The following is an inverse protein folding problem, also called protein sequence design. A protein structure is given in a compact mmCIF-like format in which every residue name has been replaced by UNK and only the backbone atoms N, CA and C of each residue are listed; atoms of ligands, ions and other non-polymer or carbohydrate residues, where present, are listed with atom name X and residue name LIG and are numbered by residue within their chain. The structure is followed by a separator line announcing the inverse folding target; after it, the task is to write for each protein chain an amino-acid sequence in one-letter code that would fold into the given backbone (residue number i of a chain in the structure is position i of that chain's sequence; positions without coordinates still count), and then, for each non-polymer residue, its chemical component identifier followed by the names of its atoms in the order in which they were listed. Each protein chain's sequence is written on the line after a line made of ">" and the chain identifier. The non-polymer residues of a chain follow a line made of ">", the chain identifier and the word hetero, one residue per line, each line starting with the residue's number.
data_IF_691698982834
#
_entry.id   IF_691698982834
#
_cell.length_a   1.000
_cell.length_b   1.000
_cell.length_c   1.000
_cell.angle_alpha   90.00
_cell.angle_beta   90.00
_cell.angle_gamma   90.00
#
_symmetry.space_group_name_H-M   'P 1'
#
loop_
_entity.id
_entity.type
_entity.pdbx_description
1 polymer ?
#
# COMPACT_ATOMS: atom_id res chain seq x y z
N UNK A 1 11.07 2.46 1.35
CA UNK A 1 9.70 2.70 2.64
C UNK A 1 8.56 3.06 1.67
N UNK A 2 7.58 1.99 1.95
CA UNK A 2 5.79 2.27 1.41
C UNK A 2 4.88 2.53 1.99
N UNK A 3 4.16 3.06 0.88
CA UNK A 3 2.80 3.30 1.96
C UNK A 3 1.88 2.22 2.09
N UNK A 4 1.52 1.97 3.10
CA UNK A 4 0.64 0.95 3.66
C UNK A 4 -0.35 1.60 3.87
N UNK A 5 -1.58 0.04 3.47
CA UNK A 5 -3.01 0.22 3.66
C UNK A 5 -3.36 -1.13 4.26
N UNK A 6 -4.20 -0.22 5.55
CA UNK A 6 -4.97 -1.45 6.25
C UNK A 6 -6.20 -1.65 6.33
N UNK A 7 -7.17 -2.95 6.03
CA UNK A 7 -8.52 -2.75 5.72
C UNK A 7 -9.13 -2.73 7.47
N UNK A 8 -10.02 -2.09 7.68
CA UNK A 8 -10.58 -1.34 8.63
C UNK A 8 -11.66 -3.04 9.19
N UNK A 9 -11.91 -3.62 8.61
CA UNK A 9 -12.82 -4.97 8.94
C UNK A 9 -13.11 -6.06 7.90
N UNK A 10 -11.90 -6.41 6.80
CA UNK A 10 -12.13 -7.14 6.05
C UNK A 10 -12.83 -8.62 6.37
N UNK A 11 -13.34 -9.29 4.88
CA UNK A 11 -14.32 -10.42 5.50
C UNK A 11 -13.33 -11.73 6.07
N UNK A 12 -13.60 -12.17 7.29
CA UNK A 12 -12.70 -13.24 7.38
C UNK A 12 -11.33 -13.14 7.90
N UNK A 13 -10.85 -11.36 8.48
CA UNK A 13 -9.96 -11.10 8.97
C UNK A 13 -10.31 -11.17 10.51
N UNK A 14 -8.56 -10.61 11.07
CA UNK A 14 -8.88 -10.36 12.34
C UNK A 14 -9.46 -8.96 12.42
N UNK A 15 -10.74 -8.63 13.33
CA UNK A 15 -11.09 -7.17 13.29
C UNK A 15 -10.42 -6.08 13.82
N UNK A 16 -10.04 -4.88 13.40
CA UNK A 16 -9.33 -4.07 13.96
C UNK A 16 -9.94 -3.84 15.52
N UNK A 17 -8.98 -3.62 16.35
CA UNK A 17 -9.38 -2.99 17.62
C UNK A 17 -9.39 -1.54 17.41
N UNK A 18 -10.04 -0.83 18.56
CA UNK A 18 -10.54 0.66 18.67
C UNK A 18 -8.91 0.86 18.88
N UNK A 19 -8.83 1.94 18.51
CA UNK A 19 -7.24 3.09 18.61
C UNK A 19 -7.09 3.45 19.71
N UNK A 20 -6.35 2.61 20.67
CA UNK A 20 -5.99 3.08 22.00
C UNK A 20 -5.67 5.01 22.02
N UNK A 21 -6.13 5.63 23.12
CA UNK A 21 -5.18 6.54 23.49
C UNK A 21 -3.90 6.41 23.73
N UNK A 22 -3.19 6.92 22.90
CA UNK A 22 -1.80 6.33 23.22
C UNK A 22 -1.16 6.95 24.10
N UNK A 23 -1.41 8.60 24.25
CA UNK A 23 -1.14 8.91 25.70
C UNK A 23 -1.47 8.15 27.17
N UNK A 24 -2.55 7.56 26.83
CA UNK A 24 -3.32 7.40 28.05
C UNK A 24 -3.83 5.65 28.45
N UNK A 25 -3.41 5.08 27.47
CA UNK A 25 -3.42 3.91 27.28
C UNK A 25 -2.43 2.81 28.12
N UNK A 26 -2.69 1.29 28.59
CA UNK A 26 -2.07 0.82 28.90
C UNK A 26 -0.94 -0.44 27.94
N UNK A 27 -0.07 -0.61 28.81
CA UNK A 27 0.64 -1.17 27.97
C UNK A 27 0.33 -3.11 26.96
N UNK A 28 -0.96 -2.96 27.34
CA UNK A 28 -1.45 -3.91 26.83
C UNK A 28 -2.57 -3.57 26.02
N UNK A 29 -2.76 -2.74 26.16
CA UNK A 29 -4.05 -1.92 24.52
C UNK A 29 -3.01 -1.37 23.70
N UNK A 30 -1.98 -1.46 23.80
CA UNK A 30 -0.93 -0.74 22.75
C UNK A 30 -0.32 -2.19 22.33
N UNK A 31 -0.02 -3.23 22.96
CA UNK A 31 0.37 -4.35 22.30
C UNK A 31 -0.45 -4.97 21.55
N UNK A 32 -1.86 -5.22 22.11
CA UNK A 32 -3.12 -5.42 21.33
C UNK A 32 -3.39 -4.75 19.81
N UNK A 33 -3.06 -3.56 19.62
CA UNK A 33 -3.06 -2.53 18.84
C UNK A 33 -1.84 -3.20 17.88
N UNK A 34 -1.01 -3.01 18.03
CA UNK A 34 0.27 -3.57 16.98
C UNK A 34 0.28 -4.85 17.12
N UNK A 35 -0.18 -5.99 17.66
CA UNK A 35 -0.31 -7.16 17.55
C UNK A 35 -0.86 -7.22 16.24
N UNK A 36 -2.16 -6.60 16.16
CA UNK A 36 -3.08 -6.56 15.10
C UNK A 36 -2.69 -5.54 13.68
N UNK A 37 -1.83 -4.52 13.58
CA UNK A 37 -1.09 -3.98 12.63
C UNK A 37 0.13 -4.91 11.97
N UNK A 38 0.79 -5.68 12.80
CA UNK A 38 1.79 -7.15 12.16
C UNK A 38 1.22 -8.27 12.03
N UNK A 39 0.20 -8.58 12.32
CA UNK A 39 -1.02 -9.57 11.79
C UNK A 39 -1.34 -9.26 11.02
N UNK A 40 -2.32 -8.09 10.16
CA UNK A 40 -2.85 -7.98 9.23
C UNK A 40 -1.53 -7.77 8.12
N UNK A 41 0.16 -7.64 8.16
CA UNK A 41 0.80 -7.55 6.87
C UNK A 41 1.00 -9.07 6.67
N UNK A 42 0.68 -9.88 7.49
CA UNK A 42 0.41 -11.43 7.42
C UNK A 42 -0.36 -11.90 6.73
N UNK A 43 -1.87 -11.30 7.49
CA UNK A 43 -3.00 -11.73 6.58
C UNK A 43 -3.31 -11.63 5.10
N UNK A 44 -3.59 -13.29 4.74
CA UNK A 44 -4.02 -13.26 3.44
C UNK A 44 -5.28 -13.06 3.26
N UNK A 45 -6.22 -12.52 3.49
CA UNK A 45 -7.44 -12.12 3.52
C UNK A 45 -7.64 -10.98 2.80
N UNK A 46 -8.35 -11.29 1.78
CA UNK A 46 -7.96 -9.90 0.56
C UNK A 46 -9.21 -8.58 1.67
N UNK A 47 -8.40 -7.96 1.38
CA UNK A 47 -8.56 -6.61 1.88
C UNK A 47 -7.87 -6.14 3.10
N UNK A 48 -7.21 -7.22 3.85
CA UNK A 48 -6.63 -6.93 5.03
C UNK A 48 -5.05 -6.05 4.93
N UNK A 49 -4.27 -6.29 4.15
CA UNK A 49 -3.73 -5.21 3.63
C UNK A 49 -3.14 -5.05 2.31
N UNK A 50 -2.22 -4.01 2.18
CA UNK A 50 -2.02 -3.40 0.78
C UNK A 50 -1.16 -3.05 0.72
N UNK A 51 0.14 -2.75 0.42
CA UNK A 51 1.39 -2.40 0.64
C UNK A 51 1.65 -1.84 -1.38
N UNK A 52 2.30 -0.26 -1.26
CA UNK A 52 2.85 0.38 -2.43
C UNK A 52 4.07 0.68 -2.30
N UNK A 53 5.07 0.60 -2.97
CA UNK A 53 6.19 1.70 -2.97
C UNK A 53 6.08 3.17 -2.92
N UNK A 54 6.20 4.04 -2.44
CA UNK A 54 6.07 5.48 -2.03
C UNK A 54 5.50 5.91 -3.07
N UNK A 55 7.00 6.12 -4.12
CA UNK A 55 6.62 7.17 -5.53
C UNK A 55 5.75 6.18 -6.18
N UNK A 56 5.82 4.92 -6.59
CA UNK A 56 4.22 4.49 -7.08
C UNK A 56 3.51 4.19 -6.48
N UNK A 57 3.31 4.91 -5.53
CA UNK A 57 1.69 5.50 -4.47
C UNK A 57 1.23 6.51 -4.87
N UNK A 58 1.72 7.47 -4.82
CA UNK A 58 2.02 8.78 -5.48
C UNK A 58 1.20 8.62 -7.16
N UNK A 59 1.75 7.95 -7.81
CA UNK A 59 1.21 7.94 -9.54
C UNK A 59 0.14 7.13 -9.31
N UNK A 60 -0.06 6.09 -8.46
CA UNK A 60 -1.47 5.39 -8.11
C UNK A 60 -2.68 6.19 -8.35
N UNK A 61 -2.19 6.94 -6.68
CA UNK A 61 -3.26 8.47 -6.38
C UNK A 61 -3.50 9.04 -6.85
N UNK A 62 -2.53 9.79 -7.77
CA UNK A 62 -2.82 11.03 -8.62
C UNK A 62 -4.08 10.24 -9.61
N UNK A 63 -3.60 9.22 -9.90
CA UNK A 63 -4.73 8.67 -11.00
C UNK A 63 -6.16 8.39 -10.99
N UNK A 64 -6.35 8.14 -9.65
CA UNK A 64 -7.39 8.21 -8.47
C UNK A 64 -8.18 9.38 -8.20
N UNK A 65 -7.36 10.03 -7.85
CA UNK A 65 -8.09 11.59 -7.56
C UNK A 65 -8.80 12.32 -8.59
N UNK A 66 -7.39 11.91 -10.06
CA UNK A 66 -8.63 12.69 -11.26
C UNK A 66 -9.76 11.45 -11.47
N UNK A 67 -9.66 9.98 -11.64
CA UNK A 67 -11.02 9.40 -12.07
C UNK A 67 -11.92 9.26 -10.80
N UNK A 68 -11.51 9.68 -9.66
CA UNK A 68 -12.80 9.25 -8.59
C UNK A 68 -13.10 10.85 -7.87
N UNK A 69 -13.11 11.89 -8.65
CA UNK A 69 -13.36 13.36 -8.23
C UNK A 69 -14.26 13.85 -7.80
N UNK A 70 -14.83 12.89 -7.86
CA UNK A 70 -16.64 13.04 -7.74
C UNK A 70 -17.10 11.73 -6.11
N UNK A 71 -16.21 11.34 -5.98
CA UNK A 71 -16.44 9.83 -4.55
C UNK A 71 -15.38 10.77 -3.78
N UNK A 72 -14.33 11.47 -4.26
CA UNK A 72 -13.18 11.66 -2.77
C UNK A 72 -13.10 13.55 -2.85
N UNK A 73 -12.90 13.21 -0.95
CA UNK A 73 -13.51 15.17 -0.88
C UNK A 73 -12.02 15.54 -1.34
N UNK A 74 -11.33 16.76 -1.15
CA UNK A 74 -10.81 17.75 -1.16
C UNK A 74 -9.85 16.89 0.36
N UNK A 75 -10.58 16.58 1.67
CA UNK A 75 -9.08 15.86 2.58
C UNK A 75 -9.00 14.47 2.10
N UNK A 76 -9.98 13.88 1.70
CA UNK A 76 -9.16 12.33 0.87
C UNK A 76 -8.40 12.40 -0.16
N UNK A 77 -7.82 13.55 -1.05
CA UNK A 77 -7.10 13.23 -2.40
C UNK A 77 -5.92 13.97 -1.01
N UNK A 78 -6.03 15.34 -0.45
CA UNK A 78 -5.15 15.67 0.01
C UNK A 78 -4.16 14.90 1.18
N UNK A 79 -5.05 14.21 1.48
CA UNK A 79 -4.83 12.99 3.04
C UNK A 79 -4.05 11.67 2.15
N UNK A 80 -4.36 11.19 1.12
CA UNK A 80 -4.02 9.96 0.76
C UNK A 80 -2.71 10.29 -0.28
N UNK A 81 -1.95 11.75 -0.27
CA UNK A 81 -0.33 12.01 -0.40
C UNK A 81 0.39 12.00 1.16
N UNK A 82 -0.15 11.89 1.83
CA UNK A 82 0.85 11.74 3.31
C UNK A 82 0.76 10.35 3.67
N UNK A 83 2.22 9.99 4.06
CA UNK A 83 2.39 8.61 4.26
C UNK A 83 2.82 9.56 6.12
N UNK A 84 1.79 9.36 7.31
CA UNK A 84 1.54 9.69 8.40
C UNK A 84 2.46 8.12 9.26
N UNK A 85 3.65 8.28 8.91
CA UNK A 85 4.35 7.51 10.27
C UNK A 85 4.61 8.01 11.71
N UNK A 86 4.10 9.28 11.48
CA UNK A 86 4.40 9.59 13.07
C UNK A 86 3.81 9.32 14.15
N UNK A 87 3.83 8.42 14.98
CA UNK A 87 3.17 7.97 16.23
C UNK A 87 2.05 9.25 16.70
N UNK A 88 1.17 8.78 17.12
CA UNK A 88 0.94 7.34 17.08
C UNK A 88 -0.55 6.95 16.28
N UNK A 89 0.10 6.22 14.83
CA UNK A 89 -0.29 5.33 14.42
C UNK A 89 -1.67 5.90 13.79
N UNK A 90 -2.28 7.11 13.75
CA UNK A 90 -3.54 7.42 12.97
C UNK A 90 -3.06 8.20 11.90
N UNK A 91 -3.36 6.96 10.87
CA UNK A 91 -3.68 6.75 9.27
C UNK A 91 -4.78 7.53 8.80
N UNK A 92 -4.68 7.90 7.83
CA UNK A 92 -6.12 8.50 7.19
C UNK A 92 -7.18 7.58 6.97
N UNK A 93 -8.46 7.67 7.10
CA UNK A 93 -9.43 7.20 6.97
C UNK A 93 -10.44 7.37 5.57
N UNK A 94 -10.24 6.24 4.66
CA UNK A 94 -11.06 6.18 3.69
C UNK A 94 -12.07 5.02 4.25
N UNK A 95 -14.03 5.73 4.13
CA UNK A 95 -14.97 4.80 4.69
C UNK A 95 -15.56 3.62 3.71
N UNK A 96 -16.01 2.59 4.05
CA UNK A 96 -16.28 1.26 3.29
C UNK A 96 -17.28 2.07 2.22
N UNK A 97 -18.22 3.09 2.27
CA UNK A 97 -18.87 3.11 1.08
C UNK A 97 -18.43 3.95 0.15
N UNK A 98 -17.12 4.73 0.54
CA UNK A 98 -15.84 5.19 -0.31
C UNK A 98 -15.17 4.34 -1.32
N UNK A 99 -14.89 3.36 -0.68
CA UNK A 99 -13.80 2.55 -1.08
C UNK A 99 -14.12 1.21 -1.76
N UNK A 100 -15.38 0.96 -1.92
CA UNK A 100 -16.19 0.42 -2.91
C UNK A 100 -16.41 1.39 -4.17
N UNK A 101 -16.75 2.46 -3.56
CA UNK A 101 -17.46 3.25 -4.92
C UNK A 101 -16.20 3.34 -5.89
N UNK A 102 -14.61 3.23 -5.28
CA UNK A 102 -13.51 4.07 -5.96
C UNK A 102 -13.33 2.59 -6.66
N UNK A 103 -13.46 1.20 -6.42
CA UNK A 103 -13.51 -0.09 -6.81
C UNK A 103 -14.45 0.08 -8.20
N UNK A 104 -15.58 0.21 -7.73
CA UNK A 104 -16.28 0.39 -9.06
C UNK A 104 -16.37 0.86 -9.70
N UNK A 105 -15.93 1.85 -9.74
CA UNK A 105 -15.34 2.87 -10.84
C UNK A 105 -14.04 2.64 -11.62
N UNK A 106 -13.22 2.03 -10.92
CA UNK A 106 -11.80 1.37 -11.64
C UNK A 106 -12.10 0.32 -11.93
N UNK A 107 -12.86 -0.81 -11.97
CA UNK A 107 -12.91 -2.08 -12.39
C UNK A 107 -13.70 -1.83 -14.06
N UNK A 108 -14.34 -0.60 -13.92
CA UNK A 108 -14.92 -0.29 -15.32
C UNK A 108 -14.35 0.48 -16.41
N UNK A 109 -12.85 0.48 -15.98
CA UNK A 109 -12.12 1.39 -16.47
C UNK A 109 -10.63 0.98 -16.95
N UNK A 110 -10.57 -0.78 -17.40
CA UNK A 110 -9.37 -0.91 -17.80
C UNK A 110 -8.48 -0.88 -18.71
N UNK A 111 -9.50 -0.61 -19.76
CA UNK A 111 -8.95 0.25 -21.30
C UNK A 111 -8.09 1.19 -20.60
N UNK A 112 -9.16 2.31 -19.95
CA UNK A 112 -8.28 3.38 -19.69
C UNK A 112 -6.78 3.45 -18.71
N UNK A 113 -7.12 2.78 -17.56
CA UNK A 113 -6.14 2.19 -16.39
C UNK A 113 -5.03 1.80 -17.53
N UNK A 114 -5.10 0.53 -18.62
CA UNK A 114 -4.58 0.18 -19.55
C UNK A 114 -3.21 1.68 -20.46
N UNK A 115 -4.11 2.40 -21.16
CA UNK A 115 -3.60 3.05 -21.95
C UNK A 115 -3.10 4.44 -20.78
N UNK A 116 -4.03 4.28 -19.64
CA UNK A 116 -3.09 5.13 -18.20
C UNK A 116 -1.15 5.14 -18.17
N UNK A 117 -1.52 3.67 -18.14
CA UNK A 117 0.20 3.34 -18.24
C UNK A 117 0.55 3.43 -19.03
N UNK A 118 0.19 3.25 -20.53
CA UNK A 118 1.40 3.19 -21.65
C UNK A 118 1.91 4.89 -21.78
N UNK A 119 1.70 5.75 -20.36
CA UNK A 119 2.43 7.23 -20.70
C UNK A 119 3.70 6.87 -19.68
N UNK A 120 3.80 5.46 -18.63
CA UNK A 120 4.41 5.94 -18.00
C UNK A 120 5.90 4.65 -18.08
N UNK A 121 6.98 5.10 -18.51
CA UNK A 121 8.12 3.75 -18.13
C UNK A 121 7.67 2.73 -17.85
N UNK A 122 8.08 1.61 -18.71
CA UNK A 122 7.40 0.47 -18.36
C UNK A 122 8.90 -0.96 -18.53
N UNK A 123 9.90 -0.45 -19.19
CA UNK A 123 11.19 -1.29 -19.42
C UNK A 123 11.54 -1.86 -18.38
N UNK A 124 11.76 -3.50 -18.20
CA UNK A 124 12.58 -3.54 -17.09
C UNK A 124 14.09 -3.11 -17.22
N UNK A 125 14.52 -2.56 -15.74
CA UNK A 125 15.83 -2.39 -15.64
C UNK A 125 17.13 -3.03 -14.94
N UNK A 126 17.97 -3.05 -14.91
CA UNK A 126 19.13 -3.61 -13.53
C UNK A 126 18.80 -2.73 -12.95
N UNK A 127 18.38 -3.36 -11.24
CA UNK A 127 18.16 -3.15 -10.10
C UNK A 127 19.53 -2.05 -10.01
N UNK A 128 19.11 -0.68 -9.85
CA UNK A 128 20.08 0.53 -9.40
C UNK A 128 20.62 -0.08 -7.83
N UNK A 129 20.34 -0.37 -6.80
CA UNK A 129 20.63 -0.88 -5.47
C UNK A 129 21.34 -1.96 -5.43
N UNK A 130 21.20 -2.86 -6.12
CA UNK A 130 22.17 -3.74 -5.93
C UNK A 130 23.16 -4.49 -7.66
N UNK A 131 22.74 -2.90 -8.52
CA UNK A 131 23.67 -3.70 -9.48
C UNK A 131 23.04 -4.76 -10.69
N UNK A 132 22.20 -5.04 -10.55
CA UNK A 132 21.74 -6.47 -11.15
C UNK A 132 21.68 -7.49 -10.94
N UNK A 133 22.48 -7.23 -9.82
CA UNK A 133 22.97 -9.12 -9.09
C UNK A 133 21.47 -9.71 -8.17
N UNK A 134 20.98 -8.75 -7.61
CA UNK A 134 19.90 -9.41 -7.00
C UNK A 134 19.87 -9.26 -5.45
N UNK A 135 21.48 -9.09 -5.29
CA UNK A 135 21.82 -9.44 -3.71
C UNK A 135 22.64 -8.32 -3.00
N UNK A 136 22.65 -8.02 -1.86
CA UNK A 136 23.18 -7.15 -0.75
C UNK A 136 24.63 -7.28 -0.86
N UNK A 137 25.65 -6.26 -0.42
CA UNK A 137 27.04 -6.33 -0.76
C UNK A 137 27.59 -7.26 0.87
N UNK A 138 28.64 -7.58 1.07
CA UNK A 138 28.74 -8.27 2.00
C UNK A 138 29.29 -8.44 3.51
N UNK A 139 29.67 -6.74 3.15
CA UNK A 139 30.08 -5.90 4.60
C UNK A 139 28.70 -5.71 5.33
N UNK A 140 27.63 -6.31 4.81
CA UNK A 140 26.54 -5.08 5.15
C UNK A 140 25.79 -6.64 6.35
N UNK A 141 26.44 -7.92 6.61
CA UNK A 141 25.63 -9.25 6.38
C UNK A 141 26.17 -9.54 7.93
N UNK A 142 24.97 -10.03 8.40
CA UNK A 142 25.21 -11.14 9.57
C UNK A 142 23.90 -12.32 9.66
N UNK A 143 23.13 -12.57 8.97
CA UNK A 143 22.15 -13.59 8.13
C UNK A 143 22.49 -14.32 6.83
N UNK A 144 22.48 -15.53 6.19
CA UNK A 144 22.68 -15.75 4.93
C UNK A 144 21.37 -15.21 4.11
N UNK A 145 19.80 -14.82 5.15
CA UNK A 145 18.90 -14.08 4.56
C UNK A 145 18.60 -13.22 3.98
N UNK A 146 19.93 -11.99 4.46
CA UNK A 146 20.30 -10.73 4.16
C UNK A 146 20.71 -10.69 2.98
N UNK A 147 21.22 -11.81 2.36
CA UNK A 147 21.95 -11.88 1.10
C UNK A 147 20.70 -11.02 -0.21
N UNK A 148 19.47 -11.18 0.19
CA UNK A 148 18.32 -10.74 -0.76
C UNK A 148 18.29 -9.55 -0.95
N UNK A 149 18.27 -8.66 -1.79
CA UNK A 149 18.26 -7.12 -2.42
C UNK A 149 16.70 -7.02 -1.73
N UNK A 150 16.55 -6.16 -0.93
CA UNK A 150 15.02 -5.77 -0.62
C UNK A 150 14.51 -5.34 -1.89
N UNK A 151 14.91 -3.95 -2.33
CA UNK A 151 14.62 -3.58 -3.54
C UNK A 151 13.85 -4.07 -4.98
N UNK A 152 14.74 -5.33 -5.31
CA UNK A 152 14.31 -6.05 -6.35
C UNK A 152 13.61 -7.59 -5.82
N UNK A 153 13.97 -7.67 -4.64
CA UNK A 153 13.75 -8.84 -4.17
C UNK A 153 14.07 -9.69 -4.18
N UNK A 154 15.38 -10.17 -5.04
CA UNK A 154 16.46 -10.91 -5.07
C UNK A 154 16.36 -10.86 -6.77
N UNK A 155 15.77 -10.22 -7.58
CA UNK A 155 15.32 -10.51 -9.31
C UNK A 155 16.52 -9.63 -9.86
N UNK A 156 17.31 -9.10 -9.17
CA UNK A 156 18.33 -8.19 -9.48
C UNK A 156 17.67 -7.33 -10.85
N UNK A 157 16.85 -7.27 -11.12
CA UNK A 157 15.81 -6.45 -12.33
C UNK A 157 14.62 -5.86 -11.39
N UNK A 158 14.03 -4.85 -12.17
CA UNK A 158 12.65 -3.76 -11.41
C UNK A 158 12.20 -2.96 -12.88
N UNK A 159 10.81 -2.84 -12.21
CA UNK A 159 10.65 -1.96 -13.33
C UNK A 159 10.91 -0.47 -12.69
N UNK A 160 10.71 0.68 -13.40
CA UNK A 160 11.42 1.38 -13.34
C UNK A 160 10.37 2.62 -11.93
N UNK A 161 10.80 2.88 -11.18
CA UNK A 161 10.88 3.72 -9.73
C UNK A 161 9.99 4.87 -10.01
N UNK A 162 9.55 5.41 -11.00
CA UNK A 162 8.18 6.39 -11.74
C UNK A 162 7.04 5.02 -12.34
N UNK A 163 6.57 3.95 -12.06
CA UNK A 163 5.88 3.36 -13.20
C UNK A 163 4.83 3.22 -12.72
N UNK A 164 3.28 2.95 -13.68
CA UNK A 164 2.12 2.83 -13.15
C UNK A 164 1.68 1.64 -14.16
N UNK A 165 1.64 0.39 -12.74
CA UNK A 165 1.56 -0.82 -12.84
C UNK A 165 0.03 -1.17 -13.09
N UNK A 166 -0.66 -2.19 -13.95
CA UNK A 166 -2.31 -2.17 -13.90
C UNK A 166 -2.10 -3.29 -13.21
N UNK A 167 -1.56 -4.26 -12.59
CA UNK A 167 -1.72 -4.82 -11.72
C UNK A 167 -1.85 -4.95 -10.48
N UNK A 168 -1.15 -3.70 -10.10
CA UNK A 168 -1.03 -2.87 -8.95
C UNK A 168 -2.45 -2.28 -8.85
N UNK A 169 -3.11 -1.87 -9.71
CA UNK A 169 -3.85 -0.87 -9.80
C UNK A 169 -5.25 -2.15 -9.40
N UNK A 170 -5.34 -3.38 -10.45
CA UNK A 170 -6.20 -4.66 -10.00
C UNK A 170 -6.07 -4.83 -8.59
N UNK A 171 -4.61 -5.32 -8.01
CA UNK A 171 -4.77 -5.33 -6.30
C UNK A 171 -5.29 -4.54 -5.79
N UNK A 172 -5.36 -3.29 -6.03
CA UNK A 172 -5.75 -2.00 -4.99
C UNK A 172 -7.15 -2.14 -5.32
N UNK A 173 -8.02 -2.75 -6.34
CA UNK A 173 -9.04 -2.60 -6.55
C UNK A 173 -9.69 -3.61 -5.77
N UNK A 174 -9.45 -5.00 -5.68
CA UNK A 174 -9.58 -5.85 -4.74
C UNK A 174 -9.20 -5.71 -3.32
N UNK A 175 -8.12 -4.91 -3.14
CA UNK A 175 -8.31 -4.69 -1.63
C UNK A 175 -9.43 -4.00 -1.21
N UNK A 176 -9.51 -2.68 -2.23
CA UNK A 176 -10.98 -1.72 -2.03
C UNK A 176 -12.19 -2.58 -2.20
N UNK A 177 -12.56 -3.65 -2.54
CA UNK A 177 -13.65 -4.65 -2.49
C UNK A 177 -13.96 -4.96 -1.17
N UNK A 178 -12.69 -5.48 -0.79
CA UNK A 178 -12.84 -6.51 0.56
C UNK A 178 -12.59 -5.73 1.80
N UNK A 179 -12.35 -5.13 1.52
CA UNK A 179 -10.97 -3.97 2.97
C UNK A 179 -12.60 -3.74 4.02
N UNK A 180 -13.78 -3.09 3.20
CA UNK A 180 -14.88 -2.52 4.05
C UNK A 180 -14.17 -1.29 4.69
N UNK A 181 -13.45 -0.22 3.93
CA UNK A 181 -12.67 0.51 4.23
C UNK A 181 -11.59 0.26 4.82
N UNK A 182 -10.36 1.49 4.80
CA UNK A 182 -9.18 1.44 5.09
C UNK A 182 -8.00 2.34 5.82
N UNK A 183 -7.12 2.69 5.92
CA UNK A 183 -6.40 3.65 6.62
C UNK A 183 -5.16 3.56 5.75
N UNK A 184 -4.94 4.82 5.40
CA UNK A 184 -3.39 5.47 4.73
C UNK A 184 -2.31 5.38 6.24
N UNK A 185 -1.16 4.70 6.15
CA UNK A 185 -0.41 4.90 6.96
C UNK A 185 1.07 5.51 6.20
#
# INVERSE_FOLDING_TARGET
>A
VATELYGLNPKGSIPKPDEPNWDECGEEEKKAYLAWFYNAKMDDTKGAFFSNPVVTWGVLWEFIEVVCDDILTKNDILKGHYNSWTKPLGGYVISDAKAKKIAQRLQKMDDEIIEHGKKFPNDIEDCDWCDGTGKKEESDRSNPDDIICDSCNGKGTQLPIYSFRVDNVRNFIEFCENSRGFIIT
#
